data_IF_497461494521
#
_entry.id   IF_497461494521
#
_cell.length_a   1.000
_cell.length_b   1.000
_cell.length_c   1.000
_cell.angle_alpha   90.00
_cell.angle_beta   90.00
_cell.angle_gamma   90.00
#
_symmetry.space_group_name_H-M   'P 1'
#
loop_
_entity.id
_entity.type
_entity.pdbx_description
1 polymer ?
#
# COMPACT_ATOMS: atom_id res chain seq x y z
N UNK A 1 -0.56 -26.57 -32.68
CA UNK A 1 1.08 -26.09 -32.29
C UNK A 1 1.02 -24.92 -32.41
N UNK A 2 -0.47 -23.70 -32.51
CA UNK A 2 -0.34 -22.43 -32.55
C UNK A 2 -0.87 -21.33 -31.13
N UNK A 3 -0.81 -22.21 -30.48
CA UNK A 3 -1.60 -21.04 -29.35
C UNK A 3 -0.55 -21.67 -28.18
N UNK A 4 0.19 -22.22 -28.00
CA UNK A 4 1.06 -21.83 -26.75
C UNK A 4 2.15 -20.84 -26.64
N UNK A 5 2.57 -20.63 -28.25
CA UNK A 5 3.27 -19.38 -28.42
C UNK A 5 2.28 -18.23 -28.49
N UNK A 6 1.09 -18.27 -28.51
CA UNK A 6 0.40 -16.25 -28.40
C UNK A 6 0.51 -16.36 -26.70
N UNK A 7 -0.02 -17.18 -25.60
CA UNK A 7 0.63 -17.51 -24.21
C UNK A 7 1.89 -16.70 -23.82
N UNK A 8 2.65 -17.55 -24.51
CA UNK A 8 4.18 -16.17 -24.10
C UNK A 8 5.02 -15.34 -24.49
N UNK A 9 4.07 -14.84 -25.45
CA UNK A 9 3.94 -13.43 -26.02
C UNK A 9 3.03 -12.54 -25.61
N UNK A 10 2.08 -13.13 -24.54
CA UNK A 10 1.26 -11.90 -23.88
C UNK A 10 2.28 -11.59 -22.74
N UNK A 11 3.76 -12.32 -21.84
CA UNK A 11 4.20 -12.26 -20.81
C UNK A 11 5.11 -10.85 -21.65
N UNK A 12 5.56 -11.12 -22.56
CA UNK A 12 7.10 -10.26 -23.10
C UNK A 12 6.40 -8.94 -24.03
N UNK A 13 4.78 -8.89 -24.19
CA UNK A 13 4.59 -7.74 -25.10
C UNK A 13 4.79 -6.33 -23.98
N UNK A 14 5.60 -5.49 -24.59
CA UNK A 14 5.88 -3.85 -23.50
C UNK A 14 4.14 -3.24 -23.64
N UNK A 15 4.12 -3.04 -22.49
CA UNK A 15 2.62 -2.51 -22.08
C UNK A 15 2.68 -1.22 -22.91
N UNK A 16 1.73 -1.39 -24.09
CA UNK A 16 1.38 -0.42 -25.09
C UNK A 16 1.12 1.09 -23.60
N UNK A 17 1.54 2.08 -24.32
CA UNK A 17 1.04 3.34 -23.48
C UNK A 17 -0.16 3.37 -23.37
N UNK A 18 -1.15 3.02 -22.47
CA UNK A 18 -2.94 2.89 -22.86
C UNK A 18 -2.63 4.49 -22.56
N UNK A 19 -3.14 5.77 -22.78
CA UNK A 19 -4.05 7.36 -22.60
C UNK A 19 -3.75 7.45 -21.61
N UNK A 20 -2.61 8.62 -21.08
CA UNK A 20 -2.30 8.57 -19.48
C UNK A 20 -3.67 8.44 -18.70
N UNK A 21 -3.62 7.36 -17.98
CA UNK A 21 -4.12 7.25 -16.71
C UNK A 21 -3.63 8.27 -15.62
N UNK A 22 -4.29 8.56 -14.79
CA UNK A 22 -4.09 9.36 -13.52
C UNK A 22 -3.06 8.53 -12.79
N UNK A 23 -2.66 7.76 -13.06
CA UNK A 23 -1.78 6.59 -11.96
C UNK A 23 -0.71 6.41 -12.99
N UNK A 24 0.18 6.93 -12.73
CA UNK A 24 1.98 6.09 -13.57
C UNK A 24 1.84 4.70 -12.64
N UNK A 25 1.69 3.71 -13.67
CA UNK A 25 1.64 2.41 -13.76
C UNK A 25 3.30 2.48 -13.23
N UNK A 26 3.84 2.07 -12.45
CA UNK A 26 4.85 1.63 -11.89
C UNK A 26 5.68 0.60 -12.75
N UNK A 27 6.48 1.05 -13.70
CA UNK A 27 6.31 -0.39 -14.62
C UNK A 27 7.84 -1.49 -14.36
N UNK A 28 8.29 -1.10 -13.45
CA UNK A 28 8.76 -2.05 -12.02
C UNK A 28 8.34 -3.06 -11.61
N UNK A 29 7.11 -2.32 -11.20
CA UNK A 29 6.42 -3.39 -9.88
C UNK A 29 5.38 -4.56 -10.96
N UNK A 30 5.38 -3.96 -11.95
CA UNK A 30 4.58 -4.80 -13.32
C UNK A 30 5.43 -5.83 -13.84
N UNK A 31 6.55 -5.42 -14.08
CA UNK A 31 7.81 -6.22 -14.20
C UNK A 31 8.01 -7.28 -12.95
N UNK A 32 7.82 -6.74 -11.96
CA UNK A 32 8.39 -7.78 -10.31
C UNK A 32 7.37 -8.63 -10.59
N UNK A 33 6.01 -8.06 -10.49
CA UNK A 33 4.43 -8.82 -10.75
C UNK A 33 5.14 -9.92 -11.50
N UNK A 34 4.82 -9.53 -12.92
CA UNK A 34 4.72 -10.81 -13.35
C UNK A 34 6.00 -11.61 -13.91
N UNK A 35 7.03 -11.39 -13.32
CA UNK A 35 8.90 -12.19 -13.07
C UNK A 35 7.63 -13.40 -12.20
N UNK A 36 7.24 -12.79 -10.91
CA UNK A 36 7.09 -13.17 -9.53
C UNK A 36 5.93 -14.62 -9.76
N UNK A 37 4.91 -14.42 -10.97
CA UNK A 37 3.99 -15.31 -11.11
C UNK A 37 4.84 -16.23 -12.58
N UNK A 38 5.74 -15.82 -13.38
CA UNK A 38 6.58 -16.45 -14.13
C UNK A 38 7.19 -17.41 -13.58
N UNK A 39 8.00 -17.49 -12.52
CA UNK A 39 8.89 -18.20 -11.52
C UNK A 39 7.85 -18.88 -10.45
N UNK A 40 6.64 -18.69 -10.23
CA UNK A 40 5.79 -19.68 -9.74
C UNK A 40 5.41 -20.51 -10.69
N UNK A 41 4.83 -20.26 -11.75
CA UNK A 41 4.63 -21.10 -13.02
C UNK A 41 5.80 -21.87 -12.85
N UNK A 42 6.82 -21.07 -13.64
CA UNK A 42 8.06 -22.01 -13.91
C UNK A 42 8.51 -23.39 -12.91
N UNK A 43 8.35 -22.98 -11.63
CA UNK A 43 8.17 -23.70 -10.39
C UNK A 43 7.41 -25.07 -10.36
N UNK A 44 5.83 -24.73 -10.86
CA UNK A 44 5.10 -25.53 -10.82
C UNK A 44 5.66 -26.70 -12.06
N UNK A 45 5.73 -26.36 -13.23
CA UNK A 45 6.07 -27.34 -14.33
C UNK A 45 7.80 -27.51 -14.27
N UNK A 46 8.66 -27.23 -13.26
CA UNK A 46 9.89 -27.70 -13.06
C UNK A 46 9.69 -29.30 -11.97
N UNK A 47 8.60 -28.59 -10.82
CA UNK A 47 8.12 -29.84 -10.14
C UNK A 47 7.47 -31.18 -10.59
N UNK A 48 6.81 -30.94 -11.73
CA UNK A 48 6.17 -31.82 -12.83
C UNK A 48 7.22 -32.33 -13.59
N UNK A 49 8.04 -31.76 -13.74
CA UNK A 49 9.04 -32.59 -14.55
C UNK A 49 9.91 -33.38 -13.72
N UNK A 50 10.34 -32.80 -12.95
CA UNK A 50 11.33 -33.91 -11.48
C UNK A 50 10.38 -35.20 -11.61
N UNK A 51 9.21 -34.72 -11.31
CA UNK A 51 8.29 -36.21 -10.62
C UNK A 51 7.95 -37.33 -12.03
N UNK A 52 8.20 -36.90 -13.15
CA UNK A 52 8.08 -37.76 -14.12
C UNK A 52 9.79 -38.06 -14.62
N UNK A 53 10.67 -37.01 -14.57
CA UNK A 53 11.69 -37.48 -14.81
C UNK A 53 13.38 -38.09 -13.56
N UNK A 54 12.08 -38.54 -12.66
CA UNK A 54 12.86 -38.92 -11.60
C UNK A 54 14.21 -39.95 -11.50
N UNK A 55 13.23 -40.71 -12.78
CA UNK A 55 14.06 -42.00 -13.16
C UNK A 55 15.24 -42.24 -13.94
N UNK A 56 15.46 -41.38 -14.32
CA UNK A 56 16.13 -40.56 -15.56
C UNK A 56 17.38 -40.01 -14.98
N UNK A 57 17.19 -39.26 -14.37
CA UNK A 57 18.04 -38.30 -13.65
C UNK A 57 19.04 -38.97 -12.39
N UNK A 58 20.05 -38.56 -12.27
CA UNK A 58 21.09 -38.99 -11.35
C UNK A 58 21.02 -38.58 -9.90
N UNK A 59 21.43 -39.08 -8.85
CA UNK A 59 21.02 -38.97 -7.65
C UNK A 59 21.33 -37.33 -7.30
N UNK A 60 22.74 -37.01 -7.26
CA UNK A 60 23.10 -35.92 -7.62
C UNK A 60 22.29 -34.66 -8.33
N UNK A 61 22.36 -34.76 -9.30
CA UNK A 61 21.13 -33.89 -10.40
C UNK A 61 19.99 -33.31 -9.39
N UNK A 62 19.20 -34.96 -9.25
CA UNK A 62 17.96 -34.66 -8.57
C UNK A 62 17.97 -33.68 -7.53
N UNK A 63 18.79 -33.72 -6.40
CA UNK A 63 19.11 -33.44 -4.94
C UNK A 63 19.15 -32.18 -5.29
N UNK A 64 20.25 -31.27 -6.43
CA UNK A 64 20.44 -30.25 -6.39
C UNK A 64 19.21 -29.31 -7.43
N UNK A 65 18.46 -29.75 -8.05
CA UNK A 65 17.07 -29.24 -8.54
C UNK A 65 15.98 -29.17 -7.85
N UNK A 66 15.80 -30.44 -6.46
CA UNK A 66 15.45 -30.78 -5.92
C UNK A 66 15.28 -29.11 -4.46
N UNK A 67 16.32 -28.98 -4.17
CA UNK A 67 17.04 -27.91 -3.33
C UNK A 67 16.55 -26.46 -3.70
N UNK A 68 17.21 -26.87 -5.24
CA UNK A 68 16.66 -25.18 -6.02
C UNK A 68 14.71 -24.92 -6.51
N UNK A 69 14.14 -26.01 -6.65
CA UNK A 69 12.53 -25.91 -6.07
C UNK A 69 12.11 -25.57 -5.32
N UNK A 70 12.42 -26.45 -4.02
CA UNK A 70 12.34 -26.10 -2.54
C UNK A 70 12.47 -25.00 -1.81
N UNK A 71 13.67 -24.66 -1.97
CA UNK A 71 14.56 -23.77 -1.27
C UNK A 71 14.96 -22.15 -2.03
N UNK A 72 15.32 -22.09 -3.43
CA UNK A 72 15.98 -21.00 -4.07
C UNK A 72 14.34 -19.75 -4.32
N UNK A 73 14.03 -21.27 -5.34
CA UNK A 73 12.48 -20.77 -6.03
C UNK A 73 11.72 -20.04 -5.45
N UNK A 74 11.22 -20.86 -4.21
CA UNK A 74 10.03 -20.07 -2.74
C UNK A 74 10.60 -19.00 -2.35
N UNK A 75 11.69 -19.33 -2.42
CA UNK A 75 12.35 -17.91 -1.33
C UNK A 75 12.19 -16.09 -2.32
N UNK A 76 12.42 -16.42 -3.56
CA UNK A 76 12.70 -15.67 -4.77
C UNK A 76 11.03 -15.05 -4.45
N UNK A 77 10.25 -16.04 -5.34
CA UNK A 77 8.60 -15.80 -5.18
C UNK A 77 7.89 -15.05 -4.18
N UNK A 78 8.72 -15.64 -3.06
CA UNK A 78 8.15 -14.72 -1.47
C UNK A 78 8.39 -13.70 -1.64
N UNK A 79 9.88 -13.18 -1.38
CA UNK A 79 10.07 -12.25 -1.59
C UNK A 79 9.61 -10.85 -2.50
N UNK A 80 9.37 -11.22 -4.07
CA UNK A 80 9.39 -10.83 -5.30
C UNK A 80 7.48 -10.01 -4.63
N UNK A 81 6.77 -11.61 -4.60
CA UNK A 81 5.36 -11.34 -4.24
C UNK A 81 4.61 -10.53 -2.75
N UNK A 82 6.07 -10.39 -1.81
CA UNK A 82 5.97 -9.18 -0.82
C UNK A 82 6.19 -8.04 -1.14
N UNK A 83 7.11 -7.93 -1.43
CA UNK A 83 7.64 -6.46 -2.67
C UNK A 83 6.18 -5.75 -3.33
N UNK A 84 5.32 -6.50 -4.09
CA UNK A 84 4.51 -5.99 -4.45
C UNK A 84 3.53 -6.07 -3.82
N UNK A 85 3.03 -7.06 -2.65
CA UNK A 85 1.80 -6.40 -1.99
C UNK A 85 1.84 -5.47 -1.32
N UNK A 86 3.44 -5.02 -0.60
CA UNK A 86 3.84 -4.30 0.14
C UNK A 86 3.32 -2.63 -0.64
N UNK A 87 3.72 -2.74 -2.16
CA UNK A 87 3.58 -1.49 -2.58
C UNK A 87 2.08 -1.43 -3.21
N UNK A 88 1.42 -2.03 -3.62
CA UNK A 88 -0.35 -2.27 -3.13
C UNK A 88 -0.82 -1.56 -2.00
N UNK A 89 -0.40 -2.25 -1.15
CA UNK A 89 -1.26 -1.88 0.56
C UNK A 89 -0.71 -0.22 0.41
N UNK A 90 -0.18 0.43 -0.22
CA UNK A 90 -0.47 2.00 0.09
C UNK A 90 -1.29 2.63 -0.48
N UNK A 91 -2.06 2.18 -1.64
CA UNK A 91 -2.93 2.73 -2.56
C UNK A 91 -4.18 2.42 -2.38
N UNK A 92 -5.29 3.63 -2.00
CA UNK A 92 -6.26 3.87 -2.00
C UNK A 92 -7.36 2.83 -2.05
N UNK A 93 -7.18 2.07 -3.08
CA UNK A 93 -8.06 1.16 -3.46
C UNK A 93 -7.30 0.20 -2.75
N UNK A 94 -6.59 -0.33 -2.35
CA UNK A 94 -6.44 -1.36 -0.86
C UNK A 94 -7.13 -0.77 0.08
N UNK A 95 -6.78 0.50 0.61
CA UNK A 95 -7.62 0.54 2.14
C UNK A 95 -8.90 0.59 1.97
N UNK A 96 -9.53 1.24 0.69
CA UNK A 96 -10.82 1.13 0.59
C UNK A 96 -11.12 -0.44 0.46
N UNK A 97 -10.76 -1.64 0.07
CA UNK A 97 -11.20 -2.48 0.67
C UNK A 97 -11.88 -2.99 1.53
N UNK A 98 -11.64 -2.55 2.55
CA UNK A 98 -12.29 -2.79 3.67
C UNK A 98 -13.49 -1.77 3.90
N UNK A 99 -14.32 -1.80 2.89
CA UNK A 99 -15.45 -0.89 2.79
C UNK A 99 -16.42 -0.83 3.92
N UNK A 100 -16.47 -1.31 4.88
CA UNK A 100 -17.13 -1.08 5.79
C UNK A 100 -16.47 -0.11 7.43
N UNK A 101 -15.19 -0.56 7.25
CA UNK A 101 -14.54 0.17 8.13
C UNK A 101 -14.02 1.74 6.94
N UNK A 102 -13.41 1.52 6.42
CA UNK A 102 -13.34 2.59 5.52
C UNK A 102 -13.59 3.48 4.33
N UNK A 103 -14.97 2.84 4.15
CA UNK A 103 -15.36 4.03 2.97
C UNK A 103 -16.07 5.33 3.42
N UNK A 104 -16.36 5.64 4.67
CA UNK A 104 -16.76 6.79 4.65
C UNK A 104 -15.36 7.88 4.67
N UNK A 105 -14.29 7.49 5.33
CA UNK A 105 -13.11 8.18 4.80
C UNK A 105 -12.74 8.71 3.59
N UNK A 106 -13.04 7.10 2.54
CA UNK A 106 -12.21 7.34 1.41
C UNK A 106 -13.42 8.25 0.56
N UNK A 107 -14.72 8.46 0.92
CA UNK A 107 -15.93 9.04 0.42
C UNK A 107 -15.64 10.47 0.89
N UNK A 108 -15.76 10.84 2.24
CA UNK A 108 -14.89 12.33 2.38
C UNK A 108 -14.06 12.70 1.92
N UNK A 109 -12.87 12.01 1.78
CA UNK A 109 -11.78 12.65 0.90
C UNK A 109 -11.88 12.37 -0.36
N UNK A 110 -13.24 11.84 -1.41
CA UNK A 110 -13.29 12.22 -2.57
C UNK A 110 -14.53 13.46 -2.71
N UNK A 111 -15.02 13.58 -1.46
CA UNK A 111 -16.34 14.44 -2.05
C UNK A 111 -15.74 16.15 -1.76
N UNK A 112 -15.66 16.53 -3.25
CA UNK A 112 -16.00 17.55 -3.89
C UNK A 112 -16.00 18.96 -3.20
N UNK A 113 -16.89 18.92 -2.01
CA UNK A 113 -17.77 19.46 -1.43
C UNK A 113 -17.61 19.84 0.17
N UNK A 114 -16.15 18.71 0.28
CA UNK A 114 -15.84 18.36 1.58
C UNK A 114 -14.56 19.45 1.69
N UNK A 115 -14.70 20.19 3.58
CA UNK A 115 -13.98 20.39 3.47
C UNK A 115 -12.42 20.35 4.42
N UNK A 116 -12.44 19.15 4.50
CA UNK A 116 -11.36 18.44 5.63
C UNK A 116 -10.42 18.30 5.04
N UNK A 117 -9.35 18.40 5.62
CA UNK A 117 -8.06 17.95 4.89
C UNK A 117 -7.65 17.27 3.62
N UNK A 118 -8.09 15.82 4.06
CA UNK A 118 -8.11 14.96 3.26
C UNK A 118 -8.59 15.37 1.88
N UNK A 119 -9.95 16.05 1.70
CA UNK A 119 -10.79 16.56 0.43
C UNK A 119 -9.93 17.05 -0.21
N UNK A 120 -9.27 18.53 0.88
CA UNK A 120 -8.29 19.38 0.28
C UNK A 120 -7.38 18.27 -0.53
N UNK A 121 -6.47 17.72 0.12
CA UNK A 121 -5.11 17.32 0.19
C UNK A 121 -5.44 16.37 -1.25
N UNK A 122 -6.90 15.72 -1.40
CA UNK A 122 -7.21 15.20 -2.72
C UNK A 122 -7.29 15.78 -3.98
N UNK A 123 -8.14 16.68 -3.69
CA UNK A 123 -8.88 17.46 -4.32
C UNK A 123 -7.36 18.43 -5.29
N UNK A 124 -6.46 18.73 -4.65
CA UNK A 124 -5.64 19.60 -4.90
C UNK A 124 -4.78 18.70 -5.44
N UNK A 125 -3.94 17.68 -4.85
CA UNK A 125 -3.17 16.50 -5.59
C UNK A 125 -2.05 17.27 -4.93
N UNK A 126 -2.22 17.51 -3.45
CA UNK A 126 -0.79 18.08 -3.02
C UNK A 126 -0.09 16.31 -2.49
N UNK A 127 -0.83 15.51 -2.22
CA UNK A 127 -0.15 14.24 -1.90
C UNK A 127 -0.97 13.49 -3.59
N UNK A 128 0.48 13.50 -4.83
CA UNK A 128 0.06 12.83 -6.54
C UNK A 128 -0.49 11.48 -5.83
N UNK A 129 0.76 10.69 -5.06
CA UNK A 129 0.70 9.44 -4.99
C UNK A 129 0.36 9.20 -3.82
N UNK A 130 -0.10 7.41 -3.15
CA UNK A 130 -0.17 7.11 -2.14
C UNK A 130 -0.86 7.77 -0.71
N UNK A 131 -2.50 8.36 -1.08
CA UNK A 131 -2.79 9.86 -1.09
C UNK A 131 -2.86 9.33 1.30
N UNK A 132 -3.49 8.06 1.39
CA UNK A 132 -3.75 7.76 2.43
C UNK A 132 -2.58 7.69 3.22
N UNK A 133 -1.62 6.66 2.64
CA UNK A 133 -0.04 6.04 3.38
C UNK A 133 0.56 7.47 3.13
N UNK A 134 0.71 8.54 2.48
CA UNK A 134 1.46 9.45 2.95
C UNK A 134 1.46 10.09 4.30
N UNK A 135 0.20 10.34 5.08
CA UNK A 135 -0.14 11.05 5.98
C UNK A 135 -0.50 9.80 7.16
N UNK A 136 -0.52 8.81 6.56
CA UNK A 136 -0.55 7.61 8.05
C UNK A 136 0.47 6.61 7.99
N UNK A 137 1.27 6.76 7.56
CA UNK A 137 3.01 6.22 7.09
C UNK A 137 3.85 7.13 7.66
N UNK A 138 4.95 6.87 8.91
CA UNK A 138 5.58 7.03 9.00
C UNK A 138 7.10 7.16 8.12
N UNK A 139 7.73 8.28 8.19
CA UNK A 139 8.99 8.11 7.06
C UNK A 139 9.96 7.04 7.75
N UNK A 140 11.04 6.40 6.86
CA UNK A 140 11.81 6.09 6.81
C UNK A 140 11.28 4.31 6.65
N UNK A 141 12.57 3.48 7.01
CA UNK A 141 12.36 1.99 6.62
C UNK A 141 11.38 1.94 7.36
N UNK A 142 11.86 2.03 8.85
CA UNK A 142 11.12 1.47 9.99
C UNK A 142 9.59 1.78 10.33
N UNK A 143 9.50 3.14 9.68
CA UNK A 143 8.56 3.66 9.79
C UNK A 143 7.07 3.01 8.57
N UNK A 144 7.48 2.74 7.31
CA UNK A 144 6.92 2.17 6.70
C UNK A 144 6.28 0.10 7.40
N UNK A 145 7.51 -0.22 7.67
CA UNK A 145 7.70 -1.17 8.94
C UNK A 145 5.97 -1.17 9.87
N UNK A 146 6.44 -0.50 10.50
CA UNK A 146 5.34 -0.41 11.43
C UNK A 146 3.82 0.23 10.87
N UNK A 147 3.73 1.02 9.71
CA UNK A 147 2.44 1.24 9.36
C UNK A 147 1.80 -0.11 8.89
N UNK A 148 2.85 -0.98 7.99
CA UNK A 148 2.28 -2.37 7.25
C UNK A 148 1.74 -3.47 8.56
N UNK A 149 2.78 -3.44 9.72
CA UNK A 149 2.42 -4.31 11.04
C UNK A 149 1.24 -3.91 11.73
N UNK A 150 0.67 -2.63 11.80
CA UNK A 150 -0.30 -1.92 12.25
C UNK A 150 -1.67 -2.46 11.39
N UNK A 151 -1.56 -2.33 9.97
CA UNK A 151 -2.68 -2.43 8.68
C UNK A 151 -2.47 -3.77 8.95
N UNK A 152 -1.32 -4.87 9.16
CA UNK A 152 -2.12 -6.23 9.51
C UNK A 152 -3.20 -6.64 10.11
N UNK A 153 -2.56 -6.35 11.77
CA UNK A 153 -3.47 -6.03 13.09
C UNK A 153 -4.96 -5.65 12.68
N UNK A 154 -4.76 -4.53 12.01
CA UNK A 154 -6.50 -4.02 11.55
C UNK A 154 -7.01 -4.92 10.49
N UNK A 155 -5.93 -5.51 9.79
CA UNK A 155 -7.06 -6.11 8.70
C UNK A 155 -7.88 -7.59 9.11
N UNK A 156 -6.05 -8.33 10.51
CA UNK A 156 -6.78 -9.04 11.12
C UNK A 156 -8.37 -8.93 12.14
N UNK A 157 -8.37 -7.62 12.48
CA UNK A 157 -9.30 -7.37 13.57
C UNK A 157 -10.87 -7.48 12.53
N UNK A 158 -10.81 -6.80 11.49
CA UNK A 158 -11.40 -6.51 10.48
C UNK A 158 -12.07 -8.19 9.61
N UNK A 159 -11.43 -9.36 9.25
CA UNK A 159 -11.57 -10.12 9.09
C UNK A 159 -11.82 -11.43 10.31
N UNK A 160 -11.39 -10.49 11.59
CA UNK A 160 -12.55 -11.64 12.35
C UNK A 160 -13.65 -10.89 13.53
N UNK A 161 -13.90 -9.31 12.00
CA UNK A 161 -15.05 -8.78 13.05
C UNK A 161 -14.92 -8.26 14.32
N UNK A 162 -13.80 -8.31 14.86
CA UNK A 162 -13.54 -7.82 16.27
C UNK A 162 -13.26 -6.95 16.23
N UNK A 163 -13.37 -5.27 14.92
CA UNK A 163 -13.38 -4.19 15.21
C UNK A 163 -14.52 -3.24 15.81
N UNK A 164 -14.20 -1.96 16.47
CA UNK A 164 -15.03 -1.14 17.55
C UNK A 164 -15.56 -0.22 16.36
N UNK A 165 -16.27 0.35 16.41
CA UNK A 165 -16.96 1.60 15.92
C UNK A 165 -17.39 3.04 16.80
N UNK A 166 -16.62 3.72 16.40
CA UNK A 166 -16.54 4.52 15.35
C UNK A 166 -14.93 4.34 15.60
N UNK A 167 -14.54 4.38 14.31
CA UNK A 167 -12.68 3.78 13.66
C UNK A 167 -11.86 5.12 14.43
N UNK A 168 -11.52 4.26 15.72
CA UNK A 168 -10.44 5.46 16.12
C UNK A 168 -8.74 5.32 15.94
N UNK A 169 -8.16 6.37 15.93
CA UNK A 169 -6.97 6.00 15.46
C UNK A 169 -5.76 5.81 16.56
N UNK A 170 -4.86 4.95 16.60
CA UNK A 170 -4.36 4.16 17.85
C UNK A 170 -3.07 5.26 18.45
N UNK A 171 -3.57 6.42 17.31
CA UNK A 171 -2.07 7.62 17.95
C UNK A 171 -2.82 8.57 16.99
N UNK A 172 -2.55 9.90 17.58
CA UNK A 172 -2.62 11.37 17.06
C UNK A 172 -1.67 11.28 15.88
N UNK A 173 -1.83 11.81 14.88
CA UNK A 173 -0.56 12.19 13.83
C UNK A 173 0.02 13.28 14.74
N UNK A 174 1.27 12.68 13.82
CA UNK A 174 2.67 13.47 14.40
C UNK A 174 3.39 14.31 13.48
N UNK A 175 3.37 15.56 13.91
CA UNK A 175 3.93 16.81 13.19
C UNK A 175 4.81 16.35 11.95
N UNK A 176 5.68 15.38 12.28
CA UNK A 176 6.80 15.16 11.37
C UNK A 176 5.82 14.51 10.16
N UNK A 177 4.94 14.36 10.05
CA UNK A 177 4.32 13.57 8.76
C UNK A 177 3.70 14.71 8.02
N UNK A 178 3.07 15.99 9.02
CA UNK A 178 2.97 17.27 7.85
C UNK A 178 4.06 17.58 7.51
N UNK A 179 4.87 18.18 8.25
CA UNK A 179 6.30 18.36 8.10
C UNK A 179 7.59 17.92 6.68
N UNK A 180 7.02 16.97 6.61
CA UNK A 180 7.40 16.77 4.80
C UNK A 180 6.89 17.71 4.11
N UNK A 181 6.43 17.93 3.80
CA UNK A 181 5.56 18.78 2.69
C UNK A 181 5.59 20.28 3.15
N UNK A 182 5.32 20.55 4.11
CA UNK A 182 5.05 21.83 4.77
C UNK A 182 6.21 22.71 5.08
N UNK A 183 7.40 21.86 6.01
CA UNK A 183 8.46 22.95 6.64
C UNK A 183 9.26 23.63 5.70
N UNK A 184 9.03 23.27 4.38
CA UNK A 184 10.10 24.30 3.55
C UNK A 184 9.24 25.07 2.46
N UNK A 185 7.58 25.39 2.98
CA UNK A 185 7.02 25.87 2.36
C UNK A 185 6.84 27.57 2.91
N UNK A 186 7.47 28.51 1.66
CA UNK A 186 7.53 30.26 1.89
C UNK A 186 6.23 30.10 3.84
N UNK A 187 4.87 30.02 2.81
CA UNK A 187 3.72 29.39 3.87
C UNK A 187 3.98 29.22 5.25
N UNK A 188 4.67 28.04 5.41
CA UNK A 188 5.01 28.01 6.71
C UNK A 188 6.31 28.46 7.53
N UNK A 189 7.11 29.33 7.11
CA UNK A 189 8.10 30.60 7.36
C UNK A 189 7.71 31.81 7.39
N UNK A 190 6.60 32.46 6.62
CA UNK A 190 5.90 33.16 6.88
C UNK A 190 4.78 33.76 8.26
N UNK A 191 4.14 32.59 8.32
CA UNK A 191 3.81 32.68 9.97
C UNK A 191 4.10 33.22 11.43
N UNK A 192 3.93 34.06 11.28
CA UNK A 192 4.09 34.33 12.63
C UNK A 192 4.31 33.34 14.13
N UNK A 193 2.87 32.90 13.81
CA UNK A 193 3.09 31.41 14.76
C UNK A 193 3.47 30.27 14.34
N UNK A 194 4.12 29.95 13.65
CA UNK A 194 4.90 29.30 13.34
C UNK A 194 6.18 29.01 13.63
N UNK A 195 7.12 30.45 13.46
CA UNK A 195 8.00 30.90 13.85
C UNK A 195 8.40 30.97 15.65
N UNK A 196 7.34 31.53 15.93
CA UNK A 196 7.37 31.67 17.22
C UNK A 196 7.18 30.51 18.35
N UNK A 197 6.47 29.65 17.76
CA UNK A 197 5.75 28.19 18.42
C UNK A 197 6.82 26.63 17.51
N UNK A 198 8.13 27.30 16.97
CA UNK A 198 8.80 26.68 16.25
C UNK A 198 9.46 25.06 17.01
N UNK A 199 9.27 25.16 17.91
CA UNK A 199 10.17 24.03 19.19
C UNK A 199 9.05 23.46 19.83
N UNK A 200 8.09 23.83 19.87
CA UNK A 200 6.60 23.40 20.31
C UNK A 200 6.14 21.97 18.88
N UNK A 201 5.59 22.74 17.86
CA UNK A 201 5.46 22.25 16.48
C UNK A 201 6.50 21.12 16.47
N UNK A 202 7.75 21.42 16.65
CA UNK A 202 8.52 20.35 16.09
C UNK A 202 8.91 19.17 17.54
N UNK A 203 8.49 19.58 18.42
CA UNK A 203 8.62 18.73 19.85
C UNK A 203 7.10 17.38 19.79
N UNK A 204 6.24 17.89 19.13
CA UNK A 204 4.67 17.49 19.16
C UNK A 204 4.07 17.75 20.13
N UNK A 205 4.50 19.42 20.44
CA UNK A 205 3.73 19.55 21.90
C UNK A 205 2.11 20.56 21.75
N UNK A 206 2.67 21.04 20.33
CA UNK A 206 1.68 21.71 20.02
C UNK A 206 1.28 20.96 18.44
N UNK A 207 0.10 20.72 18.24
CA UNK A 207 -0.17 19.65 16.88
C UNK A 207 -0.63 20.31 15.83
N UNK A 208 -0.45 20.38 14.55
CA UNK A 208 -0.67 21.25 14.17
C UNK A 208 -2.44 20.72 13.58
N UNK A 209 -3.13 19.65 13.54
CA UNK A 209 -4.54 19.58 13.66
C UNK A 209 -5.54 20.86 14.93
N UNK A 210 -4.62 21.29 15.91
CA UNK A 210 -5.18 22.10 16.76
C UNK A 210 -5.36 22.80 16.42
N UNK A 211 -4.86 23.57 15.32
CA UNK A 211 -4.83 24.67 14.58
C UNK A 211 -5.66 25.04 13.09
N UNK A 212 -5.11 23.86 12.36
CA UNK A 212 -5.59 23.39 10.89
C UNK A 212 -7.07 22.22 11.27
N UNK A 213 -7.80 22.23 10.37
CA UNK A 213 -9.01 21.59 10.24
C UNK A 213 -9.17 19.91 10.53
N UNK A 214 -10.18 19.46 10.56
CA UNK A 214 -10.30 18.30 11.09
C UNK A 214 -9.51 17.46 9.94
N UNK A 215 -8.68 16.73 9.94
CA UNK A 215 -8.26 15.69 9.17
C UNK A 215 -9.45 15.00 7.52
N UNK A 216 -10.36 14.17 8.80
CA UNK A 216 -11.21 13.82 8.18
C UNK A 216 -12.89 14.37 8.70
N UNK A 217 -13.76 13.73 8.18
CA UNK A 217 -14.79 14.52 8.34
C UNK A 217 -15.66 13.54 9.58
N UNK A 218 -16.27 14.09 10.52
CA UNK A 218 -16.64 13.37 11.66
C UNK A 218 -17.38 11.96 11.45
N UNK A 219 -16.74 10.90 12.21
CA UNK A 219 -18.07 9.55 11.65
C UNK A 219 -19.44 9.62 12.18
N UNK A 220 -20.74 10.34 11.69
CA UNK A 220 -21.94 9.84 11.38
C UNK A 220 -22.19 8.34 11.47
N UNK A 221 -21.84 7.94 12.98
CA UNK A 221 -23.01 6.62 13.09
C UNK A 221 -24.31 6.54 12.87
N UNK A 222 -24.71 5.88 11.89
CA UNK A 222 -26.32 6.30 11.36
C UNK A 222 -26.80 4.86 12.05
N UNK A 223 -27.38 4.66 12.77
CA UNK A 223 -28.39 3.60 13.51
C UNK A 223 -28.13 2.25 12.58
N UNK A 224 -28.32 2.55 11.14
CA UNK A 224 -28.84 1.45 10.60
C UNK A 224 -26.97 0.57 10.19
N UNK A 225 -26.10 1.67 10.51
CA UNK A 225 -24.80 0.34 10.24
C UNK A 225 -24.58 -0.93 11.14
N UNK A 226 -25.23 -1.57 12.07
CA UNK A 226 -25.50 -2.34 12.63
C UNK A 226 -26.85 -3.36 12.23
N UNK A 227 -27.41 -3.15 10.90
CA UNK A 227 -28.10 -4.19 9.91
C UNK A 227 -27.90 -5.49 10.23
N UNK A 228 -28.28 -6.22 11.30
CA UNK A 228 -28.51 -7.78 11.34
C UNK A 228 -29.17 -8.02 10.27
#
# INVERSE_FOLDING_TARGET
MSDVAAWLFCFLTPVQPVAPLPYEIDPVLVWLQRLSLGSALAGILLGLFLVVARRRLGETSLKWLCMGQFVLLPLLVVAMGNIVGLQQAKKVEFCQSCHLTMGFFVEDMQDSSSQTLAAQHFRNRWSPEDQCYACHASYGMFGDVRAKWKGLQDFLKYYAKTYELPVQMHAPYRNAECLKCHERTPKFAESEYHVDGLAEIRSGELGCLECHGPAHAEQVISENAHGR
#
